data_IF_199863494123
#
_entry.id   IF_199863494123
#
_cell.length_a   1.000
_cell.length_b   1.000
_cell.length_c   1.000
_cell.angle_alpha   90.00
_cell.angle_beta   90.00
_cell.angle_gamma   90.00
#
_symmetry.space_group_name_H-M   'P 1'
#
loop_
_entity.id
_entity.type
_entity.pdbx_description
1 polymer ?
#
# COMPACT_ATOMS: atom_id res chain seq x y z
N UNK A 1 -8.54 2.78 -8.94
CA UNK A 1 -8.43 4.37 -9.09
C UNK A 1 -8.35 4.33 -10.78
N UNK A 2 -9.66 4.93 -11.55
CA UNK A 2 -9.52 5.03 -12.95
C UNK A 2 -8.88 6.43 -13.21
N UNK A 3 -7.90 6.58 -12.96
CA UNK A 3 -6.52 7.50 -13.02
C UNK A 3 -5.63 7.17 -13.96
N UNK A 4 -5.57 8.67 -15.11
CA UNK A 4 -3.97 8.26 -15.82
C UNK A 4 -3.07 7.65 -15.87
N UNK A 5 -2.56 6.57 -16.15
CA UNK A 5 -1.25 5.23 -15.82
C UNK A 5 -1.55 4.83 -14.73
N UNK A 6 -2.41 4.90 -13.76
CA UNK A 6 -2.74 4.46 -11.98
C UNK A 6 -2.27 5.86 -11.20
N UNK A 7 -1.98 7.10 -11.70
CA UNK A 7 -1.40 7.91 -11.18
C UNK A 7 0.21 8.20 -11.15
N UNK A 8 1.05 6.75 -11.92
CA UNK A 8 2.04 7.03 -12.59
C UNK A 8 2.36 8.45 -13.34
N UNK A 9 3.48 9.16 -13.22
CA UNK A 9 3.74 9.86 -14.37
C UNK A 9 4.38 9.42 -15.73
N UNK A 10 3.67 9.77 -17.01
CA UNK A 10 4.38 9.81 -17.95
C UNK A 10 5.71 9.61 -18.37
N UNK A 11 6.61 10.39 -17.98
CA UNK A 11 7.74 10.90 -18.59
C UNK A 11 8.84 9.61 -17.65
N UNK A 12 7.88 8.75 -16.97
CA UNK A 12 8.53 7.45 -16.30
C UNK A 12 9.51 6.73 -17.85
N UNK A 13 8.56 6.79 -19.03
CA UNK A 13 8.46 5.80 -19.88
C UNK A 13 9.73 6.71 -20.89
N UNK A 14 9.99 7.54 -20.45
CA UNK A 14 11.51 7.91 -21.25
C UNK A 14 12.57 7.55 -21.35
N UNK A 15 12.89 6.67 -20.12
CA UNK A 15 13.65 5.04 -19.70
C UNK A 15 12.57 4.10 -19.92
N UNK A 16 13.71 3.70 -21.44
CA UNK A 16 12.80 2.15 -22.52
C UNK A 16 12.67 1.18 -21.93
N UNK A 17 13.43 0.72 -20.71
CA UNK A 17 13.74 -0.44 -20.09
C UNK A 17 13.37 -0.06 -18.65
N UNK A 18 12.53 0.51 -18.47
CA UNK A 18 11.92 1.14 -17.10
C UNK A 18 11.42 -0.24 -16.91
N UNK A 19 11.42 -0.92 -15.11
CA UNK A 19 10.42 -1.65 -15.13
C UNK A 19 9.70 -0.86 -13.69
N UNK A 20 8.84 -0.27 -13.84
CA UNK A 20 7.61 -0.09 -12.71
C UNK A 20 6.91 -0.93 -11.89
N UNK A 21 6.77 -0.50 -10.79
CA UNK A 21 6.59 -0.88 -9.67
C UNK A 21 7.49 -2.53 -8.97
N UNK A 22 8.81 -2.00 -9.18
CA UNK A 22 9.56 -2.99 -9.33
C UNK A 22 10.82 -2.36 -8.55
N UNK A 23 11.96 -3.29 -7.99
CA UNK A 23 12.99 -1.91 -7.75
C UNK A 23 14.01 -1.74 -8.91
N UNK A 24 13.61 -1.00 -9.86
CA UNK A 24 14.23 -0.32 -10.94
C UNK A 24 14.99 0.85 -9.91
N UNK A 25 15.97 1.04 -10.16
CA UNK A 25 16.98 2.15 -9.36
C UNK A 25 16.01 3.65 -9.80
N UNK A 26 16.04 3.90 -11.10
CA UNK A 26 14.99 4.79 -11.77
C UNK A 26 13.57 4.92 -11.30
N UNK A 27 13.14 4.32 -11.42
CA UNK A 27 11.84 4.40 -10.41
C UNK A 27 11.83 4.53 -9.18
N UNK A 28 12.52 3.75 -8.53
CA UNK A 28 12.98 4.11 -6.78
C UNK A 28 13.53 5.22 -6.70
N UNK A 29 14.20 5.81 -6.73
CA UNK A 29 14.73 7.09 -6.71
C UNK A 29 13.59 7.96 -7.27
N UNK A 30 12.80 7.94 -7.69
CA UNK A 30 11.28 8.90 -8.17
C UNK A 30 10.56 8.96 -7.47
N UNK A 31 10.10 7.26 -6.71
CA UNK A 31 9.43 7.34 -6.02
C UNK A 31 9.51 7.74 -4.59
N UNK A 32 10.96 7.54 -3.98
CA UNK A 32 11.47 7.76 -2.66
C UNK A 32 10.95 9.99 -2.48
N UNK A 33 11.77 10.00 -3.71
CA UNK A 33 11.31 11.88 -3.90
C UNK A 33 10.18 12.12 -3.95
N UNK A 34 9.33 12.08 -4.80
CA UNK A 34 7.90 12.06 -4.39
C UNK A 34 6.98 11.74 -2.92
N UNK A 35 7.65 10.53 -2.22
CA UNK A 35 7.14 9.77 -0.89
C UNK A 35 7.32 11.21 0.19
N UNK A 36 8.90 11.54 -0.22
CA UNK A 36 8.94 13.01 1.06
C UNK A 36 8.83 14.44 0.68
N UNK A 37 8.19 14.45 -0.59
CA UNK A 37 7.74 15.73 -0.96
C UNK A 37 5.93 15.83 -0.43
N UNK A 38 5.31 14.63 -0.56
CA UNK A 38 4.47 14.61 -0.09
C UNK A 38 4.49 14.67 1.44
N UNK A 39 4.71 13.78 1.91
CA UNK A 39 5.51 14.22 3.57
C UNK A 39 5.38 15.01 4.29
N UNK A 40 6.20 16.04 3.53
CA UNK A 40 6.57 17.46 3.87
C UNK A 40 5.66 18.42 3.89
N UNK A 41 4.75 17.76 3.18
CA UNK A 41 3.20 18.54 3.08
C UNK A 41 2.18 18.14 4.63
N UNK A 42 2.54 17.09 4.86
CA UNK A 42 0.95 16.63 5.43
C UNK A 42 1.63 15.42 6.98
N UNK A 43 3.45 15.19 7.22
CA UNK A 43 3.34 14.55 8.10
C UNK A 43 3.53 15.02 9.86
N UNK A 44 3.17 16.55 9.42
CA UNK A 44 2.54 17.05 10.66
C UNK A 44 1.22 17.38 11.15
N UNK A 45 0.58 16.52 10.26
CA UNK A 45 -0.91 16.27 10.68
C UNK A 45 -1.21 14.67 11.01
N UNK A 46 -0.50 14.02 11.30
CA UNK A 46 -0.87 12.83 11.86
C UNK A 46 -1.47 12.66 13.08
N UNK A 47 -2.24 11.94 13.66
CA UNK A 47 -2.82 11.75 14.91
C UNK A 47 -2.03 11.75 16.08
N UNK A 48 -0.67 11.82 16.04
CA UNK A 48 0.42 11.51 17.36
C UNK A 48 0.51 13.45 17.01
N UNK A 49 0.69 14.05 16.10
CA UNK A 49 0.47 15.14 16.39
C UNK A 49 -0.95 16.18 16.19
N UNK A 50 -1.76 15.39 16.74
CA UNK A 50 -2.75 15.89 17.12
C UNK A 50 -3.74 16.30 15.76
N UNK A 51 -3.18 15.86 14.20
CA UNK A 51 -4.18 16.00 13.32
C UNK A 51 -4.83 15.00 12.81
N UNK A 52 -5.86 14.74 11.85
CA UNK A 52 -6.66 13.95 11.49
C UNK A 52 -6.20 12.81 10.60
N UNK A 53 -4.54 12.44 10.52
CA UNK A 53 -4.38 11.26 9.91
C UNK A 53 -3.98 10.10 10.57
N UNK A 54 -4.83 8.99 10.37
CA UNK A 54 -4.76 8.10 11.29
C UNK A 54 -3.99 6.87 10.94
N UNK A 55 -3.73 6.45 9.70
CA UNK A 55 -2.99 5.45 9.02
C UNK A 55 -2.68 5.68 7.12
N UNK A 56 -1.42 5.11 7.14
CA UNK A 56 -1.17 5.32 5.54
C UNK A 56 -0.77 3.82 5.17
N UNK A 57 -1.30 3.65 3.51
CA UNK A 57 -1.18 2.75 2.61
C UNK A 57 0.26 2.77 2.22
N UNK A 58 0.33 1.31 2.35
CA UNK A 58 2.05 0.84 1.59
C UNK A 58 1.57 0.05 0.48
N UNK A 59 1.98 0.74 -1.00
CA UNK A 59 1.67 0.52 -2.14
C UNK A 59 -0.08 0.46 -2.49
N UNK A 60 -0.64 -0.46 -3.41
CA UNK A 60 -2.03 -0.70 -3.61
C UNK A 60 -2.07 -1.69 -4.40
N UNK A 61 -3.18 -3.12 -3.98
CA UNK A 61 -2.98 -4.02 -4.16
C UNK A 61 -2.14 -4.78 -5.31
N UNK A 62 -1.12 -4.68 -4.92
CA UNK A 62 0.28 -5.33 -5.07
C UNK A 62 0.14 -6.56 -5.76
N UNK A 63 -0.83 -7.99 -4.91
CA UNK A 63 -1.14 -9.07 -5.61
C UNK A 63 -1.54 -9.08 -6.64
N UNK A 64 -2.29 -8.19 -7.52
CA UNK A 64 -3.10 -8.08 -8.80
C UNK A 64 -1.97 -7.35 -9.31
N UNK A 65 -0.78 -7.04 -9.22
CA UNK A 65 0.44 -7.05 -9.92
C UNK A 65 1.55 -8.07 -10.46
N UNK A 66 2.21 -8.35 -9.14
CA UNK A 66 2.74 -9.57 -8.99
C UNK A 66 2.98 -9.73 -7.81
N UNK A 67 4.65 -10.55 -7.77
CA UNK A 67 4.90 -11.49 -6.23
C UNK A 67 6.66 -10.55 -6.02
N UNK A 68 6.48 -9.27 -4.85
CA UNK A 68 7.61 -9.12 -4.62
C UNK A 68 8.11 -8.67 -3.54
N UNK A 69 7.88 -9.30 -2.32
CA UNK A 69 8.07 -8.83 -1.04
C UNK A 69 9.19 -7.69 -1.06
N UNK A 70 10.04 -7.94 -1.44
CA UNK A 70 11.67 -7.22 -1.78
C UNK A 70 11.04 -5.71 -2.10
N UNK A 71 10.63 -6.13 -3.43
CA UNK A 71 9.90 -4.57 -3.64
C UNK A 71 9.01 -3.51 -2.66
N UNK A 72 8.11 -4.22 -2.23
CA UNK A 72 7.23 -3.35 -0.92
C UNK A 72 7.31 -3.55 0.07
N UNK A 73 8.23 -4.04 0.62
CA UNK A 73 9.29 -3.74 1.56
C UNK A 73 10.12 -2.20 1.89
N UNK A 74 10.67 -1.82 0.35
CA UNK A 74 11.59 -0.96 0.05
C UNK A 74 10.54 0.17 0.21
N UNK A 75 9.12 -0.04 -0.23
CA UNK A 75 8.18 0.85 -0.18
C UNK A 75 7.72 1.79 1.19
N UNK A 76 7.49 0.13 1.89
CA UNK A 76 7.22 0.69 3.36
C UNK A 76 8.45 1.66 4.61
N UNK A 77 9.57 0.87 3.59
CA UNK A 77 10.52 1.63 4.59
C UNK A 77 10.70 3.01 4.53
N UNK A 78 10.78 3.38 3.03
CA UNK A 78 10.24 4.87 2.39
C UNK A 78 9.28 5.69 3.58
N UNK A 79 8.27 4.91 3.28
CA UNK A 79 6.78 5.62 4.30
C UNK A 79 6.62 5.45 5.39
N UNK A 80 7.53 4.42 6.35
CA UNK A 80 7.66 4.41 7.49
C UNK A 80 9.08 5.38 8.02
N UNK A 81 9.77 5.75 7.27
CA UNK A 81 10.43 6.67 7.73
C UNK A 81 9.68 7.84 7.46
N UNK A 82 9.07 8.74 6.92
CA UNK A 82 7.89 9.33 6.96
C UNK A 82 7.25 9.96 8.14
N UNK A 83 6.26 8.61 8.44
CA UNK A 83 5.88 8.36 8.94
C UNK A 83 5.90 7.72 10.74
N UNK A 84 6.67 7.67 11.35
CA UNK A 84 7.48 6.66 12.14
C UNK A 84 6.23 6.40 13.12
N UNK A 85 5.26 6.69 13.81
CA UNK A 85 4.31 6.47 14.89
C UNK A 85 2.64 6.45 14.24
N UNK A 86 2.73 6.30 12.67
CA UNK A 86 1.63 6.10 12.07
C UNK A 86 1.17 4.73 11.63
N UNK A 87 0.41 4.06 11.77
CA UNK A 87 -0.25 2.77 11.62
C UNK A 87 0.10 2.51 10.08
N UNK A 88 0.47 1.47 9.55
CA UNK A 88 0.81 1.04 7.97
C UNK A 88 0.25 0.47 7.87
N UNK A 89 -0.80 0.25 6.42
CA UNK A 89 -1.38 -0.80 6.18
C UNK A 89 -1.22 -1.41 4.50
N UNK A 90 -1.71 -2.22 4.20
CA UNK A 90 -1.61 -3.18 2.92
C UNK A 90 -3.38 -3.50 2.40
N UNK A 91 -3.48 -2.82 1.52
CA UNK A 91 -4.81 -3.53 0.68
C UNK A 91 -4.70 -4.34 -0.70
N UNK A 92 -5.59 -5.74 -0.16
CA UNK A 92 -5.23 -6.66 -1.63
C UNK A 92 -6.71 -7.10 -1.71
N UNK A 93 -6.81 -8.37 -2.43
CA UNK A 93 -7.94 -9.07 -2.42
C UNK A 93 -8.17 -10.56 -1.44
N UNK A 94 -9.15 -10.84 -1.25
CA UNK A 94 -8.86 -11.94 0.03
C UNK A 94 -8.30 -13.01 -0.76
N UNK A 95 -8.44 -13.48 -2.52
CA UNK A 95 -7.80 -14.32 -2.73
C UNK A 95 -5.68 -14.28 -3.04
N UNK A 96 -5.23 -13.03 -2.68
CA UNK A 96 -4.11 -12.46 -3.20
C UNK A 96 -3.10 -11.76 -2.25
N UNK A 97 -3.64 -11.70 -1.55
CA UNK A 97 -3.15 -10.50 0.03
C UNK A 97 -2.03 -11.07 0.55
N UNK A 98 -2.21 -12.60 0.50
CA UNK A 98 -1.08 -13.04 1.33
C UNK A 98 0.59 -13.40 0.53
N UNK A 99 0.38 -12.72 -0.94
CA UNK A 99 1.61 -13.14 -1.80
C UNK A 99 2.56 -12.26 -1.31
N UNK A 100 2.40 -10.76 -0.71
CA UNK A 100 2.89 -9.73 -0.59
C UNK A 100 2.80 -9.02 0.94
N UNK A 101 1.84 -9.82 1.66
CA UNK A 101 1.41 -9.12 3.07
C UNK A 101 2.75 -9.55 3.87
N UNK A 102 2.96 -8.12 4.30
CA UNK A 102 4.26 -8.19 5.66
C UNK A 102 3.94 -8.12 6.65
N UNK A 103 4.87 -8.69 7.52
CA UNK A 103 4.11 -9.21 8.91
C UNK A 103 3.97 -8.22 9.83
N UNK A 104 4.80 -6.86 9.74
CA UNK A 104 4.89 -5.40 10.58
C UNK A 104 3.73 -4.80 10.00
N UNK A 105 2.78 -5.23 8.89
CA UNK A 105 1.58 -4.15 8.46
C UNK A 105 0.43 -4.71 8.77
N UNK A 106 -0.99 -3.68 8.95
CA UNK A 106 -2.07 -4.28 8.82
C UNK A 106 -2.71 -4.53 7.51
N UNK A 107 -3.33 -6.19 7.41
CA UNK A 107 -4.01 -6.26 6.11
C UNK A 107 -5.05 -6.17 5.89
N UNK A 108 -5.72 -5.61 4.92
CA UNK A 108 -6.76 -4.99 4.89
C UNK A 108 -7.35 -5.70 3.10
N UNK A 109 -8.36 -5.68 3.43
CA UNK A 109 -9.41 -6.39 2.11
C UNK A 109 -9.73 -5.12 1.40
N UNK A 110 -10.03 -5.74 0.04
CA UNK A 110 -11.13 -4.77 -1.31
C UNK A 110 -11.94 -5.60 -1.37
N UNK A 111 -13.33 -5.41 -1.79
CA UNK A 111 -14.15 -5.89 -2.30
C UNK A 111 -15.57 -4.96 -2.21
N UNK A 112 -16.60 -5.40 -3.54
CA UNK A 112 -17.34 -4.74 -3.80
C UNK A 112 -18.83 -5.26 -2.89
N UNK A 113 -19.86 -4.48 -3.76
CA UNK A 113 -21.58 -4.80 -3.65
C UNK A 113 -21.56 -6.54 -3.71
N UNK A 114 -22.29 -7.45 -3.27
CA UNK A 114 -22.66 -8.23 -3.98
C UNK A 114 -21.64 -9.51 -3.09
N UNK A 115 -20.79 -9.09 -2.66
CA UNK A 115 -19.74 -9.59 -2.14
C UNK A 115 -20.37 -10.62 -0.60
N UNK A 116 -19.37 -11.76 -0.60
CA UNK A 116 -19.74 -12.98 0.68
C UNK A 116 -18.61 -11.78 1.83
N UNK A 117 -19.39 -10.97 2.41
CA UNK A 117 -18.45 -10.43 3.72
C UNK A 117 -17.56 -11.49 5.01
N UNK A 118 -18.29 -12.63 5.62
CA UNK A 118 -17.42 -13.59 5.93
C UNK A 118 -16.61 -14.43 5.32
N UNK A 119 -16.74 -15.19 3.70
CA UNK A 119 -15.91 -15.53 2.52
C UNK A 119 -14.24 -14.05 2.55
N UNK A 120 -15.01 -13.20 2.55
CA UNK A 120 -13.64 -12.20 1.98
C UNK A 120 -12.80 -11.90 3.43
N UNK A 121 -13.14 -11.65 4.19
CA UNK A 121 -12.25 -12.50 6.16
C UNK A 121 -12.12 -13.74 6.41
N UNK A 122 -12.70 -14.62 5.86
CA UNK A 122 -12.47 -16.10 6.42
C UNK A 122 -10.71 -16.12 6.41
N UNK A 123 -9.79 -16.19 5.34
CA UNK A 123 -8.60 -16.49 5.27
C UNK A 123 -7.55 -15.46 6.78
N UNK A 124 -7.85 -14.19 6.36
CA UNK A 124 -7.53 -13.32 7.53
C UNK A 124 -7.53 -13.28 8.90
N UNK A 125 -9.16 -14.00 9.57
CA UNK A 125 -9.42 -14.44 10.44
C UNK A 125 -8.33 -15.84 10.65
N UNK A 126 -8.24 -16.77 10.06
CA UNK A 126 -7.71 -17.62 10.18
C UNK A 126 -5.78 -17.44 10.56
N UNK A 127 -5.23 -16.86 9.51
CA UNK A 127 -4.09 -16.38 9.91
C UNK A 127 -3.47 -15.48 10.98
N UNK A 128 -4.62 -14.72 11.14
CA UNK A 128 -4.67 -13.75 12.23
C UNK A 128 -5.79 -13.67 12.78
N UNK A 129 -6.29 -14.31 14.25
CA UNK A 129 -7.30 -14.82 14.16
C UNK A 129 -7.79 -12.62 15.12
N UNK A 130 -6.59 -12.27 15.99
CA UNK A 130 -6.55 -10.81 16.59
C UNK A 130 -7.21 -9.68 15.90
N UNK A 131 -6.59 -9.97 14.48
CA UNK A 131 -6.27 -8.66 13.53
C UNK A 131 -7.97 -7.94 13.35
N UNK A 132 -7.72 -6.55 13.27
CA UNK A 132 -9.21 -6.37 12.94
C UNK A 132 -9.49 -6.06 11.52
N UNK A 133 -11.07 -6.12 11.44
CA UNK A 133 -11.39 -6.73 9.93
C UNK A 133 -11.65 -5.24 9.75
N UNK A 134 -10.99 -4.85 8.34
CA UNK A 134 -11.46 -3.90 7.65
C UNK A 134 -11.62 -3.97 5.99
N UNK A 135 -12.21 -4.08 5.36
CA UNK A 135 -12.51 -3.55 3.93
C UNK A 135 -11.97 -2.22 3.46
N UNK A 136 -10.73 -1.86 3.27
CA UNK A 136 -10.19 -0.81 2.38
C UNK A 136 -10.73 0.50 1.68
N UNK A 137 -11.34 -0.32 0.21
CA UNK A 137 -11.87 -0.26 -0.33
C UNK A 137 -13.07 -1.26 -0.60
N UNK A 138 -14.82 -0.18 -0.65
CA UNK A 138 -16.07 -0.90 -0.73
C UNK A 138 -16.46 -0.09 -2.13
N UNK A 139 -16.55 -1.32 -3.37
CA UNK A 139 -16.75 -0.75 -4.68
C UNK A 139 -18.54 -0.76 -4.05
#
# INVERSE_FOLDING_TARGET
>A
AEWEMGGLPWWLLKKKDIKLRERDPYFMERVEKFENAVADQVRDLTVANGGPIIMVQVENEYGSYGIDKPYVSAIRDMVRRNYPDVALFQCDWSSNYLNNGLDDLVWTMNFGTGANVDQQFESLKKERPDAPLMCSEFW
#
